data_IF_081706224197
#
_entry.id   IF_081706224197
#
_cell.length_a   1.000
_cell.length_b   1.000
_cell.length_c   1.000
_cell.angle_alpha   90.00
_cell.angle_beta   90.00
_cell.angle_gamma   90.00
#
_symmetry.space_group_name_H-M   'P 1'
#
loop_
_entity.id
_entity.type
_entity.pdbx_description
1 polymer ?
#
# COMPACT_ATOMS: atom_id res chain seq x y z
N UNK A 1 -30.58 12.90 -4.10
CA UNK A 1 -29.18 12.73 -4.07
C UNK A 1 -28.44 13.53 -2.52
N UNK A 2 -28.64 13.47 -1.35
CA UNK A 2 -28.31 14.21 -0.35
C UNK A 2 -26.37 14.72 -0.30
N UNK A 3 -26.66 16.13 -1.04
CA UNK A 3 -25.13 16.46 -0.88
C UNK A 3 -24.67 16.37 0.70
N UNK A 4 -23.87 15.68 1.12
CA UNK A 4 -23.44 15.80 2.34
C UNK A 4 -22.19 16.84 2.20
N UNK A 5 -22.24 17.98 2.82
CA UNK A 5 -21.39 18.71 3.08
C UNK A 5 -20.53 18.93 3.82
N UNK A 6 -19.24 17.95 3.28
CA UNK A 6 -18.12 17.39 4.60
C UNK A 6 -17.50 18.40 4.70
N UNK A 7 -17.40 19.17 5.85
CA UNK A 7 -16.66 20.45 6.13
C UNK A 7 -14.72 19.75 6.32
N UNK A 8 -14.13 20.08 5.81
CA UNK A 8 -12.62 20.03 5.69
C UNK A 8 -12.45 19.80 7.18
N UNK A 9 -11.44 18.98 7.79
CA UNK A 9 -11.37 18.95 9.09
C UNK A 9 -9.49 18.86 9.28
N UNK A 10 -8.84 19.38 10.10
CA UNK A 10 -7.54 19.25 10.54
C UNK A 10 -6.61 18.42 10.05
N UNK A 11 -7.32 17.02 9.79
CA UNK A 11 -7.18 16.16 8.94
C UNK A 11 -6.38 15.91 8.08
N UNK A 12 -7.61 16.24 7.04
CA UNK A 12 -7.08 16.61 5.46
C UNK A 12 -6.73 18.00 5.29
N UNK A 13 -6.28 18.50 6.02
CA UNK A 13 -5.20 20.05 5.83
C UNK A 13 -3.75 19.35 5.94
N UNK A 14 -3.60 18.11 7.06
CA UNK A 14 -2.31 17.37 7.16
C UNK A 14 -2.04 16.41 6.29
N UNK A 15 -2.77 15.35 5.73
CA UNK A 15 -2.88 15.01 4.85
C UNK A 15 -2.72 15.77 3.57
N UNK A 16 -3.56 16.46 3.15
CA UNK A 16 -2.73 17.23 1.41
C UNK A 16 -0.69 18.12 1.41
N UNK A 17 -1.03 18.50 2.87
CA UNK A 17 -0.19 19.12 3.17
C UNK A 17 1.71 17.91 3.00
N UNK A 18 1.55 16.65 3.94
CA UNK A 18 2.55 15.83 3.51
C UNK A 18 2.43 15.40 2.24
N UNK A 19 1.02 15.43 1.30
CA UNK A 19 0.93 14.80 0.18
C UNK A 19 2.03 15.52 -0.92
N UNK A 20 1.96 16.74 -0.54
CA UNK A 20 3.18 17.74 -1.09
C UNK A 20 4.49 17.78 -0.63
N UNK A 21 4.73 17.23 0.66
CA UNK A 21 6.20 17.41 0.86
C UNK A 21 7.01 16.96 -0.08
N UNK A 22 6.96 15.90 -0.80
CA UNK A 22 7.76 15.01 -1.72
C UNK A 22 8.19 16.68 -3.01
N UNK A 23 7.33 17.29 -3.42
CA UNK A 23 7.42 18.34 -4.51
C UNK A 23 8.82 19.90 -3.19
N UNK A 24 8.45 19.78 -2.31
CA UNK A 24 8.91 20.83 -1.18
C UNK A 24 10.44 20.26 -0.94
N UNK A 25 10.67 18.72 -0.76
CA UNK A 25 11.87 18.16 -0.92
C UNK A 25 12.71 18.68 -2.41
N UNK A 26 11.84 18.13 -2.97
CA UNK A 26 12.77 18.19 -4.64
C UNK A 26 12.85 19.33 -4.93
N UNK A 27 12.65 20.53 -4.77
CA UNK A 27 12.70 22.00 -5.05
C UNK A 27 13.87 22.59 -3.95
N UNK A 28 13.84 21.77 -2.85
CA UNK A 28 14.95 22.59 -1.43
C UNK A 28 16.02 21.82 -2.22
N UNK A 29 16.21 20.75 -2.78
CA UNK A 29 17.62 19.46 -3.09
C UNK A 29 17.53 19.63 -4.80
N UNK A 30 16.94 20.37 -5.57
CA UNK A 30 16.95 20.23 -7.12
C UNK A 30 18.25 20.42 -7.51
N UNK A 31 18.76 21.55 -7.25
CA UNK A 31 20.28 21.66 -7.62
C UNK A 31 21.48 20.89 -6.88
N UNK A 32 21.18 19.67 -6.30
CA UNK A 32 22.35 19.09 -5.42
C UNK A 32 21.76 17.58 -6.24
N UNK A 33 20.73 17.72 -7.31
CA UNK A 33 21.16 16.34 -7.86
C UNK A 33 21.78 16.21 -9.23
N UNK A 34 22.18 15.01 -9.37
CA UNK A 34 22.39 14.81 -10.80
C UNK A 34 22.01 14.75 -11.92
N UNK A 35 22.20 14.75 -13.07
CA UNK A 35 21.58 14.32 -14.31
C UNK A 35 20.72 13.35 -14.34
N UNK A 36 21.59 12.04 -13.50
CA UNK A 36 21.01 10.45 -13.72
C UNK A 36 20.81 10.31 -11.99
N UNK A 37 19.69 10.02 -11.54
CA UNK A 37 19.24 9.85 -10.36
C UNK A 37 18.93 8.59 -9.70
N UNK A 38 19.43 7.62 -9.06
CA UNK A 38 18.60 6.56 -8.79
C UNK A 38 17.62 6.42 -7.48
N UNK A 39 16.84 5.47 -8.84
CA UNK A 39 15.49 5.54 -8.59
C UNK A 39 14.66 3.89 -8.28
N UNK A 40 15.40 3.15 -8.34
CA UNK A 40 15.48 1.36 -8.21
C UNK A 40 16.79 0.96 -7.38
N UNK A 41 16.57 0.05 -6.96
CA UNK A 41 17.61 -0.85 -6.21
C UNK A 41 17.43 -2.25 -6.27
N UNK A 42 18.06 -3.38 -6.28
CA UNK A 42 17.85 -4.37 -6.07
C UNK A 42 17.93 -5.40 -4.69
N UNK A 43 17.53 -6.15 -4.33
CA UNK A 43 17.53 -6.93 -3.04
C UNK A 43 18.85 -6.88 -1.96
N UNK A 44 19.96 -6.72 -3.21
CA UNK A 44 20.95 -6.41 -2.82
C UNK A 44 21.76 -5.43 -2.04
N UNK A 45 20.88 -4.23 -2.04
CA UNK A 45 20.86 -2.80 -1.89
C UNK A 45 21.31 -2.52 -3.33
N UNK A 46 22.09 -2.78 -4.26
CA UNK A 46 22.42 -1.96 -5.67
C UNK A 46 21.81 -0.99 -6.60
N UNK A 47 22.19 -0.42 -6.61
CA UNK A 47 21.24 0.71 -7.98
C UNK A 47 21.83 -0.26 -8.84
N UNK A 48 20.08 -0.56 -9.65
CA UNK A 48 20.28 -1.40 -11.24
C UNK A 48 19.21 -0.15 -11.73
N UNK A 49 18.71 0.86 -11.54
CA UNK A 49 17.72 1.51 -12.35
C UNK A 49 18.22 3.27 -11.98
N UNK A 50 17.99 3.84 -12.80
CA UNK A 50 18.25 5.27 -13.20
C UNK A 50 17.17 6.23 -13.67
N UNK A 51 16.95 7.14 -13.01
CA UNK A 51 15.81 8.67 -13.74
C UNK A 51 16.54 9.67 -14.21
N UNK A 52 16.23 10.22 -15.06
CA UNK A 52 16.35 11.50 -15.49
C UNK A 52 15.98 11.90 -14.36
N UNK A 53 17.01 13.60 -13.62
CA UNK A 53 17.23 15.11 -12.52
C UNK A 53 15.36 14.90 -12.66
N UNK A 54 14.97 15.39 -13.66
CA UNK A 54 13.59 16.11 -13.40
C UNK A 54 12.21 14.63 -13.07
N UNK A 55 12.65 13.65 -13.87
CA UNK A 55 11.60 12.62 -13.63
C UNK A 55 11.78 11.95 -12.17
N UNK A 56 12.91 12.18 -11.32
CA UNK A 56 13.13 11.79 -9.63
C UNK A 56 12.35 12.86 -8.96
N UNK A 57 13.09 14.41 -9.60
CA UNK A 57 12.39 15.76 -8.45
C UNK A 57 11.00 15.98 -8.56
N UNK A 58 10.07 15.61 -9.66
CA UNK A 58 9.19 16.17 -9.95
C UNK A 58 7.83 14.98 -10.78
N UNK A 59 8.45 13.82 -11.35
CA UNK A 59 7.29 12.77 -12.27
C UNK A 59 7.13 12.02 -10.65
N UNK A 60 8.22 11.24 -10.12
CA UNK A 60 7.66 10.19 -9.31
C UNK A 60 6.93 10.98 -7.91
N UNK A 61 7.41 12.57 -7.64
CA UNK A 61 6.23 13.26 -6.73
C UNK A 61 4.84 13.22 -7.49
N UNK A 62 4.46 13.67 -8.37
CA UNK A 62 3.47 13.52 -9.02
C UNK A 62 2.75 12.79 -9.88
N UNK A 63 3.16 11.20 -9.97
CA UNK A 63 3.20 10.06 -9.75
C UNK A 63 2.54 9.77 -8.23
N UNK A 64 2.76 9.93 -7.23
CA UNK A 64 2.48 9.84 -5.57
C UNK A 64 1.44 10.52 -5.37
N UNK A 65 1.42 11.84 -6.04
CA UNK A 65 0.32 12.37 -5.53
C UNK A 65 -0.63 12.15 -6.10
N UNK A 66 -0.61 11.89 -7.45
CA UNK A 66 -2.07 10.99 -8.81
C UNK A 66 -2.45 9.94 -7.84
N UNK A 67 -1.33 8.82 -6.98
CA UNK A 67 -1.98 7.88 -6.32
C UNK A 67 -2.85 8.20 -4.81
N UNK A 68 -2.48 9.45 -4.14
CA UNK A 68 -3.39 10.18 -3.12
C UNK A 68 -4.33 10.51 -3.58
N UNK A 69 -4.44 10.84 -4.86
CA UNK A 69 -5.98 11.35 -5.25
C UNK A 69 -6.95 10.40 -5.45
N UNK A 70 -6.56 9.28 -6.32
CA UNK A 70 -7.00 8.29 -6.75
C UNK A 70 -7.57 7.60 -5.41
N UNK A 71 -6.56 7.41 -4.26
CA UNK A 71 -7.42 6.73 -3.16
C UNK A 71 -8.18 7.75 -2.09
N UNK A 72 -8.32 8.78 -2.93
CA UNK A 72 -9.28 9.71 -2.02
C UNK A 72 -10.87 9.77 -3.07
N UNK A 73 -10.40 9.68 -4.00
CA UNK A 73 -11.86 9.65 -4.95
C UNK A 73 -12.42 8.49 -5.25
N UNK A 74 -11.77 7.05 -5.65
CA UNK A 74 -12.41 5.58 -5.56
C UNK A 74 -13.45 5.38 -5.34
N UNK A 75 -12.87 5.60 -3.63
CA UNK A 75 -13.97 5.11 -2.55
C UNK A 75 -15.50 5.86 -2.49
N UNK A 76 -15.31 7.07 -2.93
CA UNK A 76 -16.56 7.84 -3.22
C UNK A 76 -17.37 7.43 -4.44
N UNK A 77 -16.80 7.38 -5.28
CA UNK A 77 -17.52 6.20 -6.81
C UNK A 77 -18.33 4.68 -6.24
N UNK A 78 -17.53 4.36 -5.71
CA UNK A 78 -18.15 2.88 -5.08
C UNK A 78 -19.19 2.38 -4.84
N UNK A 79 -20.19 1.59 -6.03
CA UNK A 79 -21.25 1.32 -5.37
C UNK A 79 -22.05 1.02 -3.80
N UNK A 80 -20.85 0.86 -3.12
CA UNK A 80 -21.02 0.07 -2.31
C UNK A 80 -20.09 1.12 -1.02
N UNK A 81 -20.03 2.32 -0.93
CA UNK A 81 -19.36 3.68 -0.51
C UNK A 81 -19.78 3.75 1.45
N UNK A 82 -20.68 3.31 1.18
CA UNK A 82 -21.60 3.12 2.83
C UNK A 82 -20.50 1.95 3.53
N UNK A 83 -20.28 0.83 2.87
CA UNK A 83 -19.14 -0.17 3.09
C UNK A 83 -17.92 0.17 3.63
N UNK A 84 -17.54 1.03 2.60
CA UNK A 84 -15.84 1.40 2.97
C UNK A 84 -16.10 2.73 4.12
N UNK A 85 -17.11 3.25 3.88
CA UNK A 85 -17.55 4.52 5.58
C UNK A 85 -17.11 3.58 6.95
N UNK A 86 -17.65 1.93 6.84
CA UNK A 86 -17.77 1.20 8.09
C UNK A 86 -16.59 0.72 7.55
N UNK A 87 -15.47 0.46 6.91
CA UNK A 87 -13.99 0.30 6.81
C UNK A 87 -13.67 1.35 6.92
N UNK A 88 -13.57 2.33 7.32
CA UNK A 88 -12.88 4.03 7.80
C UNK A 88 -11.48 3.78 8.29
N UNK A 89 -10.92 2.68 9.09
CA UNK A 89 -9.91 2.40 9.59
C UNK A 89 -8.81 1.69 8.77
N UNK A 90 -9.55 0.97 7.83
CA UNK A 90 -8.44 0.40 6.91
C UNK A 90 -8.22 1.48 6.08
N UNK A 91 -9.64 2.32 5.61
CA UNK A 91 -9.45 3.44 4.63
C UNK A 91 -8.69 4.20 5.02
N UNK A 92 -8.29 4.60 6.35
CA UNK A 92 -7.11 5.55 6.43
C UNK A 92 -5.77 5.12 6.72
N UNK A 93 -5.85 3.49 7.10
CA UNK A 93 -4.47 3.01 6.77
C UNK A 93 -4.00 3.34 5.38
N UNK A 94 -4.87 2.82 4.38
CA UNK A 94 -4.50 3.00 3.58
C UNK A 94 -4.05 4.40 2.36
N UNK A 95 -4.29 5.45 2.83
CA UNK A 95 -4.87 7.00 2.98
C UNK A 95 -3.25 7.41 2.91
N UNK A 96 -3.00 7.25 4.65
CA UNK A 96 -1.59 7.61 5.30
C UNK A 96 -0.35 7.13 5.33
N UNK A 97 -0.79 5.62 4.63
CA UNK A 97 0.45 4.92 4.21
C UNK A 97 1.14 5.56 2.59
N UNK A 98 0.16 6.17 1.78
CA UNK A 98 0.45 6.41 0.63
C UNK A 98 1.48 7.99 0.60
N UNK A 99 0.77 8.79 1.60
CA UNK A 99 1.35 9.99 1.99
C UNK A 99 2.65 9.74 1.97
N UNK A 100 2.65 8.74 3.67
CA UNK A 100 4.15 8.71 4.07
C UNK A 100 5.30 7.73 3.56
N UNK A 101 4.64 6.96 2.49
CA UNK A 101 5.67 6.08 1.43
C UNK A 101 6.11 7.19 0.63
N UNK A 102 5.44 8.23 -0.21
CA UNK A 102 5.35 8.91 -0.88
C UNK A 102 7.42 9.85 -0.34
N UNK A 103 6.34 10.80 0.92
CA UNK A 103 7.78 11.43 1.92
C UNK A 103 8.54 10.64 2.07
N UNK A 104 8.62 8.95 2.29
CA UNK A 104 9.54 8.57 2.46
C UNK A 104 10.93 7.94 0.96
N UNK A 105 10.03 7.62 -0.16
CA UNK A 105 10.34 7.34 -1.32
C UNK A 105 11.69 8.63 -1.79
N UNK A 106 10.55 10.09 -1.62
CA UNK A 106 11.54 11.26 -1.94
C UNK A 106 13.12 11.20 -1.11
N UNK A 107 12.56 11.16 0.18
CA UNK A 107 14.00 11.09 1.09
C UNK A 107 15.05 10.05 0.73
N UNK A 108 14.44 8.87 0.58
CA UNK A 108 15.65 8.38 0.19
C UNK A 108 16.19 8.48 -1.22
N UNK A 109 15.61 9.14 -2.61
CA UNK A 109 16.47 9.52 -3.51
C UNK A 109 16.66 10.70 -3.29
N UNK A 110 16.77 11.29 -2.69
CA UNK A 110 17.49 12.83 -1.80
C UNK A 110 19.14 12.13 -1.67
N UNK A 111 18.91 11.56 -0.54
CA UNK A 111 19.65 11.42 0.73
C UNK A 111 21.02 10.54 -0.21
N UNK A 112 20.35 9.81 -0.37
CA UNK A 112 21.25 8.71 -2.06
C UNK A 112 21.56 9.77 -3.14
N UNK A 113 21.20 10.59 -3.68
CA UNK A 113 22.08 11.45 -4.67
C UNK A 113 22.93 12.18 -4.48
N UNK A 114 22.50 12.78 -2.80
CA UNK A 114 23.59 13.34 -2.29
C UNK A 114 24.64 12.56 -1.71
N UNK A 115 24.72 11.35 -1.75
CA UNK A 115 25.61 11.01 -1.63
C UNK A 115 25.80 10.04 -0.39
N UNK A 116 24.86 10.08 0.58
CA UNK A 116 24.83 9.84 1.73
C UNK A 116 24.19 8.28 1.72
N UNK A 117 25.04 7.42 2.24
CA UNK A 117 25.02 6.05 2.83
C UNK A 117 23.69 5.37 2.91
N UNK A 118 22.78 4.55 2.60
CA UNK A 118 21.93 4.77 3.05
C UNK A 118 21.58 2.75 2.69
N UNK A 119 20.73 1.91 3.62
CA UNK A 119 20.48 0.38 2.99
C UNK A 119 19.23 1.18 2.91
N UNK A 120 18.60 1.30 1.35
CA UNK A 120 17.37 1.53 1.09
C UNK A 120 16.71 0.26 0.98
N UNK A 121 17.01 -0.82 1.03
CA UNK A 121 16.43 -1.98 1.25
C UNK A 121 15.95 -2.41 2.80
N UNK A 122 16.29 -2.23 3.30
CA UNK A 122 15.47 -1.79 4.95
C UNK A 122 15.00 -1.01 4.99
N UNK A 123 15.44 0.42 4.96
CA UNK A 123 14.78 1.35 5.52
C UNK A 123 13.19 1.31 4.29
N UNK A 124 13.12 0.53 3.32
CA UNK A 124 11.75 0.69 2.52
C UNK A 124 11.09 -0.43 3.08
N UNK A 125 11.30 -1.56 3.28
CA UNK A 125 11.16 -3.22 3.56
C UNK A 125 10.11 -3.11 4.62
N UNK A 126 10.80 -2.64 5.84
CA UNK A 126 10.14 -2.32 7.07
C UNK A 126 8.86 -2.09 7.13
N UNK A 127 9.22 -0.56 6.89
CA UNK A 127 7.58 -0.24 6.70
C UNK A 127 6.38 -0.91 5.52
N UNK A 128 7.09 -1.33 4.83
CA UNK A 128 6.27 -2.20 3.77
C UNK A 128 5.72 -3.24 4.84
N UNK A 129 6.21 -4.11 5.35
CA UNK A 129 6.36 -5.45 6.59
C UNK A 129 5.55 -5.05 7.59
N UNK A 130 5.46 -3.49 8.31
CA UNK A 130 4.82 -3.39 8.87
C UNK A 130 3.01 -2.78 9.00
N UNK A 131 3.62 -2.49 7.53
CA UNK A 131 1.72 -2.08 6.96
C UNK A 131 1.11 -3.58 6.83
N UNK A 132 2.18 -4.34 6.26
CA UNK A 132 1.09 -5.76 6.55
C UNK A 132 0.57 -6.44 7.56
N UNK A 133 1.47 -6.07 8.72
CA UNK A 133 0.81 -6.21 9.90
C UNK A 133 -0.25 -5.92 10.22
N UNK A 134 -0.47 -4.31 9.94
CA UNK A 134 -1.26 -3.57 9.92
C UNK A 134 -2.54 -3.76 9.63
N UNK A 135 -2.31 -3.94 7.77
CA UNK A 135 -3.49 -4.53 7.53
C UNK A 135 -4.09 -5.72 7.74
N UNK A 136 -3.37 -6.57 7.91
CA UNK A 136 -3.84 -8.03 8.32
C UNK A 136 -4.83 -7.99 9.88
N UNK A 137 -4.54 -7.16 10.43
CA UNK A 137 -5.11 -6.41 11.69
C UNK A 137 -6.83 -5.67 11.22
N UNK A 138 -6.76 -5.36 10.09
CA UNK A 138 -7.80 -4.78 9.96
C UNK A 138 -9.08 -5.58 8.33
N UNK A 139 -7.97 -6.21 7.98
CA UNK A 139 -8.88 -7.26 6.75
C UNK A 139 -10.14 -7.51 7.34
N UNK A 140 -10.05 -8.58 8.39
CA UNK A 140 -10.84 -9.00 8.90
C UNK A 140 -12.84 -7.91 9.04
N UNK A 141 -12.36 -6.84 9.33
CA UNK A 141 -13.50 -5.54 9.41
C UNK A 141 -13.59 -5.30 8.07
N UNK A 142 -12.89 -5.30 7.83
CA UNK A 142 -13.39 -4.83 5.87
C UNK A 142 -14.74 -5.45 5.45
N UNK A 143 -15.78 -4.35 5.30
CA UNK A 143 -16.76 -4.90 4.81
C UNK A 143 -17.07 -5.00 3.23
N UNK A 144 -17.73 -5.79 2.63
CA UNK A 144 -17.78 -6.33 1.44
C UNK A 144 -17.79 -4.55 0.52
N UNK A 145 -16.77 -4.65 -0.28
CA UNK A 145 -16.86 -3.24 -1.52
C UNK A 145 -16.35 -3.73 -2.76
N UNK A 146 -15.99 -2.63 -3.50
CA UNK A 146 -15.42 -2.65 -5.02
C UNK A 146 -14.12 -2.42 -5.24
N UNK A 147 -13.43 -1.85 -3.85
CA UNK A 147 -12.77 -0.75 -3.76
C UNK A 147 -11.24 -1.49 -2.98
N UNK A 148 -11.72 -1.59 -1.70
CA UNK A 148 -10.36 -2.72 -1.12
C UNK A 148 -10.78 -3.76 -0.16
N UNK A 149 -9.79 -4.30 -0.36
CA UNK A 149 -9.55 -6.18 0.28
C UNK A 149 -9.28 -6.83 -0.60
N UNK A 150 -9.48 -8.37 -0.80
CA UNK A 150 -9.41 -9.27 -1.62
C UNK A 150 -10.83 -9.14 -2.66
N UNK A 151 -11.04 -8.89 -3.75
CA UNK A 151 -11.59 -9.05 -5.09
C UNK A 151 -12.17 -9.93 -5.86
N UNK A 152 -12.72 -10.99 -5.76
CA UNK A 152 -12.52 -12.14 -6.41
C UNK A 152 -14.03 -12.29 -6.71
N UNK A 153 -14.51 -12.45 -7.98
CA UNK A 153 -15.36 -12.63 -8.47
C UNK A 153 -16.66 -13.33 -7.57
N UNK A 154 -16.52 -14.46 -6.94
CA UNK A 154 -17.32 -15.23 -5.62
C UNK A 154 -16.78 -14.42 -4.45
N UNK A 155 -16.12 -13.84 -3.54
CA UNK A 155 -16.08 -12.90 -2.84
C UNK A 155 -17.06 -11.52 -2.95
N UNK A 156 -17.06 -10.75 -4.37
CA UNK A 156 -17.91 -9.82 -4.74
C UNK A 156 -19.54 -10.26 -4.39
N UNK A 157 -19.43 -11.28 -5.22
CA UNK A 157 -21.10 -12.19 -4.94
C UNK A 157 -21.24 -12.47 -3.97
N UNK A 158 -21.04 -12.85 -2.74
CA UNK A 158 -20.97 -13.65 -2.00
C UNK A 158 -20.77 -13.25 -0.48
N UNK A 159 -21.30 -12.34 0.51
CA UNK A 159 -20.72 -11.74 1.65
C UNK A 159 -20.23 -12.78 3.02
N UNK A 160 -20.75 -13.74 3.05
CA UNK A 160 -20.13 -14.64 3.99
C UNK A 160 -18.60 -15.50 3.49
N UNK A 161 -18.55 -15.59 1.93
CA UNK A 161 -17.33 -15.94 1.72
C UNK A 161 -16.33 -14.74 1.45
N UNK A 162 -16.94 -13.65 1.96
CA UNK A 162 -15.79 -12.54 1.55
C UNK A 162 -15.55 -12.66 2.87
N UNK A 163 -16.67 -12.18 4.17
CA UNK A 163 -16.10 -12.30 5.52
C UNK A 163 -14.93 -13.42 6.24
N UNK A 164 -15.57 -14.58 5.57
CA UNK A 164 -14.22 -15.98 5.68
C UNK A 164 -12.90 -15.62 5.21
N UNK A 165 -12.92 -15.24 4.11
CA UNK A 165 -11.71 -14.87 3.51
C UNK A 165 -10.92 -13.81 4.16
N UNK A 166 -11.76 -12.43 4.48
CA UNK A 166 -10.76 -11.35 4.73
C UNK A 166 -10.56 -11.66 6.32
N UNK A 167 -10.95 -12.73 6.98
CA UNK A 167 -11.13 -13.07 8.32
C UNK A 167 -9.36 -14.24 8.45
N UNK A 168 -9.15 -14.93 7.35
CA UNK A 168 -8.34 -16.06 7.20
C UNK A 168 -6.61 -14.60 6.63
N UNK A 169 -7.18 -13.98 5.74
CA UNK A 169 -6.36 -13.29 5.27
C UNK A 169 -5.98 -12.79 6.31
N UNK A 170 -6.57 -11.93 7.26
CA UNK A 170 -6.08 -10.81 8.45
C UNK A 170 -4.87 -12.03 9.18
N UNK A 171 -5.18 -13.28 9.38
CA UNK A 171 -3.87 -14.00 9.81
C UNK A 171 -3.06 -13.89 9.10
N UNK A 172 -3.25 -14.23 7.77
CA UNK A 172 -2.28 -14.80 6.93
C UNK A 172 -1.20 -13.26 6.81
N UNK A 173 -1.72 -12.39 6.59
CA UNK A 173 -1.17 -10.66 6.46
C UNK A 173 -0.33 -10.20 7.14
N UNK A 174 -1.11 -10.79 8.66
CA UNK A 174 -0.12 -10.29 9.85
C UNK A 174 0.85 -11.35 10.66
N UNK A 175 0.66 -12.47 10.06
CA UNK A 175 1.77 -13.04 9.82
C UNK A 175 2.74 -13.06 8.82
N UNK A 176 2.87 -13.08 7.68
CA UNK A 176 3.51 -12.79 7.04
C UNK A 176 4.25 -11.35 6.78
N UNK A 177 3.53 -10.11 6.81
CA UNK A 177 4.59 -9.20 7.78
C UNK A 177 5.43 -9.18 9.06
N UNK A 178 4.96 -10.12 9.88
CA UNK A 178 5.71 -10.39 10.98
C UNK A 178 7.35 -11.24 10.51
N UNK A 179 6.69 -12.10 9.60
CA UNK A 179 7.76 -13.25 9.38
C UNK A 179 8.71 -12.47 8.41
N UNK A 180 8.35 -11.20 7.31
CA UNK A 180 9.00 -10.16 6.58
C UNK A 180 9.90 -9.87 7.62
N UNK A 181 9.71 -9.46 8.71
CA UNK A 181 10.63 -8.54 9.31
C UNK A 181 11.75 -9.38 9.71
N UNK A 182 11.37 -10.64 10.38
CA UNK A 182 12.22 -11.57 10.81
C UNK A 182 13.29 -11.66 9.45
N UNK A 183 12.82 -12.56 8.46
CA UNK A 183 13.50 -12.46 7.12
C UNK A 183 14.43 -11.21 7.05
N UNK A 184 14.12 -10.01 7.16
CA UNK A 184 14.97 -8.85 7.01
C UNK A 184 16.40 -8.79 7.84
N UNK A 185 15.37 -8.95 9.16
CA UNK A 185 16.92 -9.51 10.39
C UNK A 185 18.18 -10.35 10.27
N UNK A 186 17.97 -11.42 9.36
CA UNK A 186 18.73 -12.18 8.83
C UNK A 186 19.08 -12.16 7.67
N UNK A 187 18.72 -11.12 6.48
CA UNK A 187 19.40 -11.14 5.90
C UNK A 187 19.17 -12.00 4.64
N UNK A 188 17.59 -12.37 4.60
CA UNK A 188 16.97 -13.07 3.82
C UNK A 188 16.00 -13.06 2.84
N UNK A 189 16.19 -11.86 2.57
CA UNK A 189 15.54 -11.06 1.26
C UNK A 189 14.90 -12.61 -0.01
N UNK A 190 15.93 -13.15 -0.76
CA UNK A 190 15.46 -14.12 -1.64
C UNK A 190 14.10 -14.86 -0.87
N UNK A 191 13.87 -14.61 0.28
CA UNK A 191 12.24 -15.41 0.78
C UNK A 191 10.93 -14.66 0.84
N UNK A 192 11.47 -13.07 0.74
CA UNK A 192 10.25 -12.38 0.44
C UNK A 192 8.96 -12.34 -0.42
N UNK A 193 9.22 -12.96 -1.40
CA UNK A 193 9.16 -13.04 -2.76
C UNK A 193 7.78 -14.52 -2.21
N UNK A 194 8.56 -15.25 -1.89
CA UNK A 194 7.87 -16.31 -1.81
C UNK A 194 6.84 -16.24 -0.42
N UNK A 195 7.27 -15.62 0.46
CA UNK A 195 6.33 -14.88 1.52
C UNK A 195 4.97 -14.42 1.22
N UNK A 196 5.17 -13.52 0.34
CA UNK A 196 4.05 -12.52 -0.55
C UNK A 196 3.62 -12.92 -1.32
N UNK A 197 3.69 -14.06 -2.11
CA UNK A 197 2.87 -14.81 -3.37
C UNK A 197 1.97 -15.55 -1.96
N UNK A 198 2.46 -16.55 -0.82
CA UNK A 198 1.56 -16.91 0.11
C UNK A 198 0.56 -16.22 0.77
N UNK A 199 0.84 -15.06 0.89
CA UNK A 199 -0.27 -14.12 1.49
C UNK A 199 -1.38 -13.87 0.80
N UNK A 200 -0.91 -13.61 -0.75
CA UNK A 200 -2.28 -13.35 -1.81
C UNK A 200 -3.14 -15.04 -2.15
N UNK A 201 -1.95 -16.17 -2.48
CA UNK A 201 -2.20 -17.26 -2.86
C UNK A 201 -3.70 -18.10 -1.61
N UNK A 202 -3.60 -18.18 -0.36
CA UNK A 202 -3.62 -18.27 0.57
C UNK A 202 -5.09 -18.33 0.69
N UNK A 203 -5.48 -17.00 0.79
CA UNK A 203 -6.91 -16.78 0.96
C UNK A 203 -7.37 -16.52 -0.60
N UNK A 204 -6.52 -17.18 -1.80
CA UNK A 204 -7.31 -16.93 -3.04
C UNK A 204 -8.09 -17.85 -3.26
N UNK A 205 -6.92 -19.50 -2.31
CA UNK A 205 -7.38 -20.70 -2.75
C UNK A 205 -8.75 -20.73 -1.77
N UNK A 206 -8.35 -20.46 -0.69
CA UNK A 206 -9.22 -20.23 0.16
C UNK A 206 -10.46 -20.17 0.02
N UNK A 207 -10.80 -18.89 -0.76
CA UNK A 207 -12.15 -18.07 -1.09
C UNK A 207 -12.75 -19.15 -2.16
N UNK A 208 -11.89 -19.49 -3.14
CA UNK A 208 -12.22 -20.49 -4.58
C UNK A 208 -12.70 -21.78 -3.45
N UNK A 209 -12.62 -22.34 -2.73
CA UNK A 209 -12.95 -24.12 -2.09
C UNK A 209 -14.52 -23.32 -1.53
N UNK A 210 -14.37 -22.53 -0.97
CA UNK A 210 -15.93 -21.76 -0.42
C UNK A 210 -16.71 -21.78 -1.07
N UNK A 211 -16.57 -21.09 -2.13
CA UNK A 211 -17.34 -21.10 -3.75
C UNK A 211 -17.85 -22.50 -4.02
N UNK A 212 -16.59 -23.30 -4.60
CA UNK A 212 -16.74 -24.26 -4.88
C UNK A 212 -17.96 -25.71 -4.29
N UNK A 213 -17.69 -25.50 -2.74
CA UNK A 213 -18.45 -26.09 -1.51
C UNK A 213 -20.27 -25.59 -1.91
N UNK A 214 -20.15 -24.10 -2.02
CA UNK A 214 -21.23 -23.67 -2.07
C UNK A 214 -22.31 -24.01 -3.31
N UNK A 215 -21.08 -23.88 -4.32
CA UNK A 215 -22.16 -24.60 -5.90
C UNK A 215 -22.45 -26.55 -6.03
N UNK A 216 -21.76 -26.75 -5.24
CA UNK A 216 -21.75 -28.15 -5.33
C UNK A 216 -23.28 -28.82 -4.22
N UNK A 217 -23.62 -27.80 -3.46
CA UNK A 217 -24.89 -27.98 -2.44
C UNK A 217 -25.91 -27.18 -3.46
N UNK A 218 -25.86 -27.09 -4.65
CA UNK A 218 -26.99 -26.27 -5.37
C UNK A 218 -27.38 -27.40 -6.78
N UNK A 219 -26.65 -28.51 -6.58
CA UNK A 219 -27.19 -29.53 -7.44
C UNK A 219 -27.82 -30.47 -6.56
#
# INVERSE_FOLDING_TARGET
MKKTDRKLTSRDFLYWGLALVPFIISIVFYSRLPEQVATHWGSDNQVNGYSSRNMAAFGIPAFMLLMAVIVNVIPVIDPKRENIRRSKELMAIVRWFIVLLAVMVQLVIVLSAVGISINVGSVVSVPIALLFVVIGNYLPKCRQNYTLGIKLPWTLADEENWTRTHRLAGYVWMIGGILMMILGFFHMEPLYFTVFLSMILIPGVYSYLIYRKKAGHKL
#
